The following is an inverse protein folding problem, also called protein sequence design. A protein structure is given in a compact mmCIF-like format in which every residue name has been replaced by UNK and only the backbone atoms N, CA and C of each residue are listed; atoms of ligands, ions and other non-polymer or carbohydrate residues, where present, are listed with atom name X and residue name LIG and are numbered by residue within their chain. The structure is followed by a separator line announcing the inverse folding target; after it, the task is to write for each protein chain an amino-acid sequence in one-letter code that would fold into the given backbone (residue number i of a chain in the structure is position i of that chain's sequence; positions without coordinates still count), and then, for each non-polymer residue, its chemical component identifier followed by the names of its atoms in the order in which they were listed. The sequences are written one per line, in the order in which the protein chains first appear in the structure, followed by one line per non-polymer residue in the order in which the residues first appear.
data_IF_154088776401
#
_entry.id   IF_154088776401
#
_cell.length_a   1.000
_cell.length_b   1.000
_cell.length_c   1.000
_cell.angle_alpha   90.00
_cell.angle_beta   90.00
_cell.angle_gamma   90.00
#
_symmetry.space_group_name_H-M   'P 1'
#
loop_
_entity.id
_entity.type
_entity.pdbx_description
1 polymer ?
#
# COMPACT_ATOMS: atom_id res chain seq x y z
N UNK A 1 32.00 21.84 -8.31
CA UNK A 1 30.72 22.08 -7.84
C UNK A 1 30.50 21.13 -6.98
N UNK A 2 30.12 21.58 -5.70
CA UNK A 2 29.55 20.52 -4.93
C UNK A 2 27.97 20.68 -4.89
N UNK A 3 27.35 19.85 -5.19
CA UNK A 3 25.96 20.16 -5.50
C UNK A 3 25.48 19.52 -4.10
N UNK A 4 25.10 20.28 -3.42
CA UNK A 4 24.02 19.98 -1.92
C UNK A 4 22.86 19.30 -2.72
N UNK A 5 22.76 18.24 -2.08
CA UNK A 5 20.93 18.10 -2.74
C UNK A 5 19.93 18.63 -1.69
N UNK A 6 19.00 19.72 -2.21
CA UNK A 6 18.08 20.26 -1.39
C UNK A 6 16.88 19.44 -1.35
N UNK A 7 16.62 18.95 -0.36
CA UNK A 7 15.69 18.06 -0.60
C UNK A 7 14.13 18.92 -0.60
N UNK A 8 14.21 20.33 0.16
CA UNK A 8 12.85 21.13 -0.40
C UNK A 8 12.33 21.25 -1.68
N UNK A 9 13.73 21.29 -2.41
CA UNK A 9 12.88 21.04 -4.18
C UNK A 9 12.09 19.86 -4.45
N UNK A 10 12.00 18.53 -3.62
CA UNK A 10 11.89 17.24 -3.52
C UNK A 10 10.13 17.04 -4.17
N UNK A 11 9.54 18.31 -3.16
CA UNK A 11 8.04 17.90 -3.38
C UNK A 11 7.48 20.02 -3.32
N UNK A 12 6.42 19.64 -4.17
CA UNK A 12 6.39 21.05 -4.44
C UNK A 12 5.37 21.52 -2.59
N UNK A 13 5.33 23.18 -2.54
CA UNK A 13 5.60 23.45 -1.05
C UNK A 13 3.84 23.57 -0.91
N UNK A 14 3.38 23.04 0.11
CA UNK A 14 2.19 22.78 1.01
C UNK A 14 0.98 23.96 0.55
N UNK A 15 0.23 23.24 -0.13
CA UNK A 15 -1.33 24.45 -0.47
C UNK A 15 -1.99 23.95 0.63
N UNK A 16 -2.43 24.21 2.17
CA UNK A 16 -2.85 24.34 3.13
C UNK A 16 -4.07 24.56 3.33
N UNK A 17 -5.33 24.98 1.65
CA UNK A 17 -5.95 25.83 1.57
C UNK A 17 -6.96 24.91 1.46
N UNK A 18 -7.16 23.70 1.70
CA UNK A 18 -8.08 22.85 1.20
C UNK A 18 -9.56 23.39 2.35
N UNK A 19 -10.49 23.91 1.07
CA UNK A 19 -11.79 24.15 1.79
C UNK A 19 -13.22 23.24 1.30
N UNK A 20 -12.77 22.29 1.31
CA UNK A 20 -13.91 21.23 0.84
C UNK A 20 -14.34 20.40 2.73
N UNK A 21 -15.23 19.34 2.34
CA UNK A 21 -15.84 18.45 3.36
C UNK A 21 -14.80 17.67 3.84
N UNK A 22 -14.47 17.97 5.68
CA UNK A 22 -13.51 17.42 6.14
C UNK A 22 -13.62 15.15 6.30
N UNK A 23 -15.21 15.15 5.67
CA UNK A 23 -15.17 13.56 5.51
C UNK A 23 -14.49 13.36 4.15
N UNK A 24 -14.54 13.86 3.33
CA UNK A 24 -13.28 13.83 2.03
C UNK A 24 -12.25 13.30 2.49
N UNK A 25 -11.22 14.17 3.66
CA UNK A 25 -10.03 13.92 4.05
C UNK A 25 -10.08 12.75 4.80
N UNK A 26 -10.69 12.40 5.91
CA UNK A 26 -10.77 11.35 6.07
C UNK A 26 -11.30 10.31 5.54
N UNK A 27 -11.92 10.31 4.11
CA UNK A 27 -12.09 9.06 3.52
C UNK A 27 -11.20 8.83 2.55
N UNK A 28 -10.38 9.74 2.22
CA UNK A 28 -9.18 9.45 1.81
C UNK A 28 -7.94 9.12 2.64
N UNK A 29 -8.09 9.36 3.99
CA UNK A 29 -7.38 8.85 5.02
C UNK A 29 -6.96 7.10 5.24
N UNK A 30 -8.60 6.61 5.23
CA UNK A 30 -9.25 5.52 5.35
C UNK A 30 -8.60 4.81 4.18
N UNK A 31 -9.12 4.81 3.12
CA UNK A 31 -8.94 3.75 1.70
C UNK A 31 -7.24 3.93 1.50
N UNK A 32 -6.55 5.34 1.93
CA UNK A 32 -5.00 5.06 1.70
C UNK A 32 -4.37 4.12 3.22
N UNK A 33 -5.12 4.25 4.15
CA UNK A 33 -4.41 3.68 5.45
C UNK A 33 -4.76 1.97 4.93
N UNK A 34 -6.19 1.43 4.54
CA UNK A 34 -6.50 0.09 4.34
C UNK A 34 -5.86 -0.49 2.78
N UNK A 35 -5.77 0.83 2.23
CA UNK A 35 -4.61 0.04 0.82
C UNK A 35 -3.04 -0.21 1.02
N UNK A 36 -2.40 0.73 1.99
CA UNK A 36 -1.49 0.76 2.35
C UNK A 36 -1.16 -0.38 3.36
N UNK A 37 -1.94 -1.04 4.23
CA UNK A 37 -1.75 -2.12 5.20
C UNK A 37 -2.21 -3.86 4.30
N UNK A 38 -2.89 -3.10 3.06
CA UNK A 38 -3.04 -4.57 1.78
C UNK A 38 -1.80 -4.81 1.47
N UNK A 39 -0.88 -3.75 0.94
CA UNK A 39 0.01 -3.60 0.19
C UNK A 39 1.40 -4.47 1.54
N UNK A 40 1.04 -3.63 2.35
CA UNK A 40 2.02 -4.41 3.35
C UNK A 40 2.32 -6.14 3.63
N UNK A 41 1.36 -6.18 3.71
CA UNK A 41 0.49 -7.92 3.81
C UNK A 41 1.15 -8.78 2.70
N UNK A 42 1.05 -8.37 1.14
CA UNK A 42 1.18 -8.80 -0.12
C UNK A 42 2.92 -8.52 0.17
N UNK A 43 3.89 -7.60 0.54
CA UNK A 43 5.44 -7.31 0.55
C UNK A 43 5.83 -8.14 1.60
N UNK A 44 5.20 -8.37 2.98
CA UNK A 44 5.86 -9.49 4.29
C UNK A 44 5.25 -10.58 5.26
N UNK A 45 3.71 -10.50 4.50
CA UNK A 45 3.42 -11.51 5.21
C UNK A 45 3.84 -13.07 4.33
N UNK A 46 3.77 -14.32 4.71
CA UNK A 46 4.05 -15.44 4.31
C UNK A 46 3.27 -15.85 3.32
N UNK A 47 2.02 -15.64 3.39
CA UNK A 47 1.23 -15.97 2.13
C UNK A 47 0.78 -14.77 1.26
N UNK A 48 1.37 -14.29 1.60
CA UNK A 48 1.31 -12.57 0.50
C UNK A 48 -0.13 -12.49 0.20
N UNK A 49 -1.07 -12.50 1.25
CA UNK A 49 -2.77 -11.88 1.04
C UNK A 49 -3.34 -13.68 0.36
N UNK A 50 -2.79 -14.20 0.06
CA UNK A 50 -3.70 -15.45 -0.59
C UNK A 50 -4.59 -15.90 0.58
N UNK A 51 -3.94 -16.39 2.03
CA UNK A 51 -5.30 -16.79 2.89
C UNK A 51 -5.72 -15.52 3.34
N UNK A 52 -4.59 -14.77 3.94
CA UNK A 52 -5.19 -13.69 5.24
C UNK A 52 -5.80 -13.25 4.51
N UNK A 53 -6.23 -12.33 2.85
CA UNK A 53 -7.12 -11.53 2.79
C UNK A 53 -8.27 -11.88 1.56
N UNK A 54 -7.43 -12.91 0.72
CA UNK A 54 -8.54 -13.61 -0.06
C UNK A 54 -8.95 -14.91 -0.09
N UNK A 55 -8.56 -15.45 1.41
CA UNK A 55 -9.03 -16.97 2.00
C UNK A 55 -9.24 -18.13 1.04
N UNK A 56 -8.14 -18.00 0.50
CA UNK A 56 -7.29 -18.76 -0.32
C UNK A 56 -6.93 -20.50 0.19
N UNK A 57 -7.58 -21.36 -0.23
CA UNK A 57 -6.99 -22.49 0.49
C UNK A 57 -5.74 -23.04 0.33
N UNK A 58 -4.60 -23.27 0.87
CA UNK A 58 -3.36 -23.37 0.44
C UNK A 58 -3.18 -24.58 1.06
N UNK A 59 -3.56 -25.73 1.54
CA UNK A 59 -3.90 -27.00 2.06
C UNK A 59 -4.03 -27.90 0.55
N UNK A 60 -3.48 -27.59 -0.54
CA UNK A 60 -3.75 -27.89 -1.56
C UNK A 60 -2.50 -28.05 -2.77
N UNK A 61 -1.90 -28.62 -3.69
CA UNK A 61 -0.83 -29.20 -4.33
C UNK A 61 -1.43 -27.83 -5.16
N UNK A 62 0.21 -27.13 -5.25
CA UNK A 62 0.36 -25.87 -6.19
C UNK A 62 0.39 -24.69 -5.40
N UNK A 63 -0.17 -24.73 -4.14
CA UNK A 63 -0.28 -23.42 -2.99
C UNK A 63 0.94 -22.54 -2.91
N UNK A 64 1.98 -23.12 -3.14
CA UNK A 64 3.08 -21.87 -3.31
C UNK A 64 2.74 -21.21 -4.87
N UNK A 65 2.44 -21.76 -5.82
CA UNK A 65 2.02 -20.78 -7.10
C UNK A 65 0.91 -19.84 -6.92
N UNK A 66 0.21 -20.47 -5.69
CA UNK A 66 -1.20 -19.14 -5.57
C UNK A 66 -0.47 -18.18 -4.72
N UNK A 67 0.48 -18.48 -3.49
CA UNK A 67 1.03 -17.49 -3.02
C UNK A 67 1.76 -16.52 -3.73
N UNK A 68 2.58 -17.20 -4.68
CA UNK A 68 3.75 -16.28 -5.81
C UNK A 68 2.90 -15.55 -6.76
N UNK A 69 1.89 -15.90 -7.46
CA UNK A 69 0.77 -14.74 -7.90
C UNK A 69 0.21 -13.77 -6.81
N UNK A 70 -0.03 -14.06 -6.04
CA UNK A 70 -0.51 -13.36 -4.91
C UNK A 70 0.21 -11.94 -4.47
N UNK A 71 1.92 -12.76 -4.48
CA UNK A 71 2.51 -11.61 -3.91
C UNK A 71 3.16 -10.73 -5.04
N UNK A 72 2.70 -10.91 -6.59
CA UNK A 72 3.18 -9.92 -7.23
C UNK A 72 2.07 -8.59 -7.38
N UNK A 73 0.72 -8.56 -6.54
CA UNK A 73 0.04 -7.41 -6.47
C UNK A 73 -0.13 -6.84 -4.85
N UNK A 74 0.66 -6.30 -4.63
CA UNK A 74 0.51 -5.22 -3.79
C UNK A 74 -0.80 -4.30 -3.60
#
# INVERSE_FOLDING_TARGET
MNTIIDFSMLLPAPCNNYAGPTLAVWFLVIINTIGTIRSLIHMFFHDGGAQSIATMNLNVSGSQNIVAIFGQWG
#
